data_IF_319328710486
#
_entry.id   IF_319328710486
#
_cell.length_a   1.000
_cell.length_b   1.000
_cell.length_c   1.000
_cell.angle_alpha   90.00
_cell.angle_beta   90.00
_cell.angle_gamma   90.00
#
_symmetry.space_group_name_H-M   'P 1'
#
loop_
_entity.id
_entity.type
_entity.pdbx_description
1 polymer ?
#
# COMPACT_ATOMS: atom_id res chain seq x y z
N UNK A 1 4.17 -0.69 12.26
CA UNK A 1 3.77 -2.11 10.79
C UNK A 1 4.99 -1.31 9.84
N UNK A 2 4.68 -2.47 8.78
CA UNK A 2 5.44 -1.97 7.71
C UNK A 2 5.18 -3.67 7.02
N UNK A 3 4.29 -3.63 5.54
CA UNK A 3 4.20 -4.21 4.38
C UNK A 3 4.84 -3.59 3.06
N UNK A 4 4.76 -4.59 2.31
CA UNK A 4 5.84 -4.33 0.69
C UNK A 4 4.97 -5.40 -0.24
N UNK A 5 4.76 -4.66 -1.02
CA UNK A 5 4.31 -5.16 -2.67
C UNK A 5 5.23 -5.11 -3.64
N UNK A 6 5.34 -5.89 -4.35
CA UNK A 6 5.67 -5.96 -6.11
C UNK A 6 4.56 -5.94 -6.59
N UNK A 7 4.35 -5.23 -7.72
CA UNK A 7 3.35 -4.96 -9.18
C UNK A 7 4.02 -4.76 -10.37
N UNK A 8 3.36 -5.81 -10.81
CA UNK A 8 3.66 -6.02 -12.45
C UNK A 8 2.25 -5.12 -13.09
N UNK A 9 3.27 -3.73 -13.58
CA UNK A 9 2.07 -2.88 -14.41
C UNK A 9 3.02 -2.84 -15.70
N UNK A 10 2.23 -2.36 -16.84
CA UNK A 10 2.57 -2.41 -18.34
C UNK A 10 4.05 -1.72 -18.35
N UNK A 11 4.46 -0.74 -17.93
CA UNK A 11 5.70 -0.45 -17.64
C UNK A 11 6.79 -0.57 -16.70
N UNK A 12 6.39 -1.83 -15.92
CA UNK A 12 7.56 -2.83 -15.31
C UNK A 12 6.98 -3.01 -13.95
N UNK A 13 7.64 -3.19 -13.22
CA UNK A 13 7.71 -3.44 -11.79
C UNK A 13 7.61 -2.35 -10.75
N UNK A 14 6.96 -2.46 -10.01
CA UNK A 14 7.22 -1.40 -9.08
C UNK A 14 6.71 -1.48 -7.80
N UNK A 15 7.54 -1.26 -6.77
CA UNK A 15 7.58 -1.53 -5.21
C UNK A 15 6.66 -0.47 -4.55
N UNK A 16 5.94 -1.19 -4.11
CA UNK A 16 4.95 -0.32 -3.06
C UNK A 16 4.98 -0.85 -1.51
N UNK A 17 5.17 -0.03 -0.98
CA UNK A 17 5.28 -0.13 0.84
C UNK A 17 5.05 0.35 1.63
N UNK A 18 3.70 0.40 2.36
CA UNK A 18 2.64 0.37 3.34
C UNK A 18 3.43 0.42 4.60
N UNK A 19 3.59 2.08 5.42
CA UNK A 19 4.25 1.99 6.81
C UNK A 19 3.06 3.19 7.33
N UNK A 20 2.98 2.01 8.92
CA UNK A 20 2.36 2.43 10.14
C UNK A 20 2.65 2.74 10.91
N UNK A 21 2.83 3.95 11.56
CA UNK A 21 3.57 4.12 12.83
C UNK A 21 2.44 3.76 13.78
N UNK A 22 3.03 3.43 15.13
CA UNK A 22 2.25 3.30 16.58
C UNK A 22 1.89 4.21 16.92
N UNK A 23 1.37 5.91 16.19
CA UNK A 23 0.76 6.38 16.29
C UNK A 23 -0.78 6.39 15.51
N UNK A 24 -0.47 5.12 14.77
CA UNK A 24 -1.35 5.50 13.33
C UNK A 24 -1.39 5.93 11.84
N UNK A 25 -0.53 7.02 11.92
CA UNK A 25 0.17 7.53 10.76
C UNK A 25 0.35 6.65 9.61
N UNK A 26 -0.15 6.43 8.56
CA UNK A 26 -0.16 6.30 7.45
C UNK A 26 0.79 6.87 6.41
N UNK A 27 1.88 6.42 5.90
CA UNK A 27 2.45 6.44 5.09
C UNK A 27 2.68 5.12 3.80
N UNK A 28 2.32 5.45 2.82
CA UNK A 28 2.65 4.78 0.96
C UNK A 28 4.07 5.19 0.60
N UNK A 29 4.94 4.70 0.37
CA UNK A 29 5.99 4.28 -0.56
C UNK A 29 5.54 3.74 -1.59
N UNK A 30 5.95 4.30 -2.79
CA UNK A 30 6.07 4.15 -4.06
C UNK A 30 7.23 4.34 -4.88
N UNK A 31 7.77 3.13 -5.27
CA UNK A 31 9.53 3.00 -6.00
C UNK A 31 10.22 4.39 -5.24
N UNK A 32 10.16 4.61 -4.12
CA UNK A 32 10.91 5.72 -3.02
C UNK A 32 10.08 6.52 -2.81
N UNK A 33 9.58 6.79 -3.58
CA UNK A 33 8.33 8.07 -3.29
C UNK A 33 7.18 8.05 -2.07
N UNK A 34 7.60 8.77 -1.22
CA UNK A 34 6.51 9.28 0.00
C UNK A 34 5.40 9.49 -0.28
N UNK A 35 4.00 9.00 -0.27
CA UNK A 35 2.69 10.01 0.11
C UNK A 35 2.29 9.94 1.90
N UNK A 36 1.79 10.89 2.09
CA UNK A 36 1.62 10.54 3.69
C UNK A 36 -0.28 10.70 3.50
N UNK A 37 -0.81 9.61 3.96
CA UNK A 37 -2.38 9.59 4.11
C UNK A 37 -2.43 10.21 5.35
N UNK A 38 -1.74 10.83 6.54
CA UNK A 38 -2.49 11.23 7.78
C UNK A 38 -2.66 9.89 8.46
N UNK A 39 -3.25 10.53 9.44
CA UNK A 39 -3.88 9.37 10.80
C UNK A 39 -5.20 8.35 10.20
N UNK A 40 -4.61 6.87 10.75
CA UNK A 40 -5.86 6.12 10.06
C UNK A 40 -6.12 5.51 11.23
N UNK A 41 -7.02 5.46 12.59
CA UNK A 41 -8.26 5.16 13.54
C UNK A 41 -7.78 3.21 13.32
N UNK A 42 -7.28 2.68 14.64
CA UNK A 42 -6.69 0.90 14.40
C UNK A 42 -9.06 0.95 14.15
N UNK A 43 -9.74 1.31 14.61
CA UNK A 43 -11.13 1.07 14.47
C UNK A 43 -11.84 1.21 13.09
N UNK A 44 -10.97 1.79 12.00
CA UNK A 44 -11.50 2.52 10.70
C UNK A 44 -11.07 1.69 9.81
N UNK A 45 -12.05 1.13 8.73
CA UNK A 45 -11.28 0.85 7.48
C UNK A 45 -11.33 2.03 6.41
N UNK A 46 -10.33 1.78 5.68
CA UNK A 46 -10.03 3.27 4.30
C UNK A 46 -9.21 2.11 3.64
N UNK A 47 -9.83 3.09 2.36
CA UNK A 47 -9.87 2.75 0.74
C UNK A 47 -9.29 3.81 0.01
N UNK A 48 -7.41 4.03 -0.02
CA UNK A 48 -7.14 4.70 -0.98
C UNK A 48 -6.89 4.28 -2.19
N UNK A 49 -7.06 5.19 -3.61
CA UNK A 49 -7.00 4.67 -4.87
C UNK A 49 -5.43 5.38 -5.14
N UNK A 50 -4.45 4.54 -5.81
CA UNK A 50 -3.06 4.86 -5.99
C UNK A 50 -2.92 4.25 -7.51
N UNK A 51 -2.08 5.14 -8.21
CA UNK A 51 -1.45 5.11 -9.58
C UNK A 51 0.02 4.44 -9.51
N UNK A 52 0.00 3.19 -10.11
CA UNK A 52 1.47 2.59 -10.05
C UNK A 52 1.36 2.45 -12.15
N UNK A 53 2.40 3.54 -12.64
CA UNK A 53 2.22 3.73 -14.04
C UNK A 53 1.39 3.58 -14.47
N UNK A 54 0.38 3.09 -15.44
CA UNK A 54 -0.55 3.59 -16.15
C UNK A 54 -1.45 2.88 -15.50
N UNK A 55 -1.70 2.19 -14.73
CA UNK A 55 -2.58 1.22 -13.82
C UNK A 55 -2.72 1.84 -12.91
N UNK A 56 -4.21 1.65 -11.95
CA UNK A 56 -4.78 1.61 -10.89
C UNK A 56 -4.98 0.79 -9.85
N UNK A 57 -4.45 0.68 -8.65
CA UNK A 57 -5.22 -0.12 -7.49
C UNK A 57 -5.45 0.95 -6.31
N UNK A 58 -6.10 -0.40 -5.43
CA UNK A 58 -6.65 0.07 -4.38
C UNK A 58 -6.09 -0.24 -3.25
N UNK A 59 -5.68 0.48 -1.90
CA UNK A 59 -5.01 0.17 -1.07
C UNK A 59 -5.85 0.30 -0.12
N UNK A 60 -6.66 -1.13 0.77
CA UNK A 60 -7.49 -1.44 1.51
C UNK A 60 -6.77 -1.18 3.08
N UNK A 61 -6.62 -0.34 4.03
CA UNK A 61 -6.53 -0.22 5.71
C UNK A 61 -7.77 -1.03 6.19
N UNK A 62 -7.11 -2.32 6.62
CA UNK A 62 -8.16 -2.77 7.68
C UNK A 62 -8.47 -2.54 8.80
N UNK A 63 -9.57 -2.83 9.52
CA UNK A 63 -10.12 -2.43 11.27
C UNK A 63 -8.29 -3.17 10.97
N UNK A 64 -7.99 -2.77 12.75
CA UNK A 64 -6.57 -3.93 13.35
C UNK A 64 -5.14 -3.07 12.68
N UNK A 65 -5.18 -2.31 11.56
CA UNK A 65 -4.04 -1.57 10.69
C UNK A 65 -3.11 -2.37 9.86
N UNK A 66 -3.83 -3.85 9.63
CA UNK A 66 -3.34 -4.44 8.11
C UNK A 66 -3.63 -3.78 6.87
N UNK A 67 -3.42 -4.02 6.40
CA UNK A 67 -2.77 -3.50 4.39
C UNK A 67 -3.02 -4.35 3.59
N UNK A 68 -4.09 -4.54 2.37
CA UNK A 68 -3.34 -5.16 1.42
C UNK A 68 -4.02 -4.08 0.48
N UNK A 69 -3.38 -4.70 -0.99
CA UNK A 69 -3.90 -4.08 -2.10
C UNK A 69 -4.66 -5.11 -2.88
N UNK A 70 -6.14 -4.32 -3.36
CA UNK A 70 -6.97 -5.12 -3.86
C UNK A 70 -6.30 -4.37 -5.62
N UNK A 71 -6.23 -5.21 -6.31
CA UNK A 71 -6.51 -4.53 -8.04
C UNK A 71 -7.33 -4.96 -9.07
N UNK A 72 -8.35 -4.67 -9.53
CA UNK A 72 -8.86 -5.00 -10.36
C UNK A 72 -8.39 -5.24 -11.86
N UNK A 73 -7.13 -5.39 -11.58
CA UNK A 73 -6.09 -4.87 -13.72
C UNK A 73 -4.85 -5.34 -13.17
N UNK A 74 -4.37 -5.43 -12.16
CA UNK A 74 -2.76 -5.75 -11.88
C UNK A 74 -2.33 -6.92 -11.33
N UNK A 75 -1.57 -7.67 -11.58
CA UNK A 75 -0.86 -8.88 -11.20
C UNK A 75 -0.04 -8.03 -9.65
N UNK A 76 -0.53 -8.70 -8.58
CA UNK A 76 -0.04 -8.29 -7.30
C UNK A 76 1.02 -9.33 -6.56
N UNK A 77 2.08 -9.37 -6.59
CA UNK A 77 3.12 -10.34 -6.12
C UNK A 77 3.31 -10.01 -4.31
N UNK A 78 3.08 -10.82 -3.40
CA UNK A 78 3.13 -10.26 -2.20
C UNK A 78 4.60 -10.62 -1.51
N UNK A 79 5.52 -9.59 -1.39
CA UNK A 79 6.77 -9.61 -0.78
C UNK A 79 6.93 -9.82 0.55
N UNK A 80 7.76 -11.21 1.13
CA UNK A 80 7.67 -11.21 2.76
C UNK A 80 8.86 -10.25 3.11
N UNK A 81 8.03 -9.26 3.96
CA UNK A 81 8.99 -8.26 4.64
C UNK A 81 9.77 -8.69 5.41
N UNK A 82 11.13 -9.01 5.95
CA UNK A 82 11.76 -9.91 6.61
C UNK A 82 11.67 -9.27 8.45
N UNK A 83 11.61 -10.09 9.04
CA UNK A 83 11.45 -9.36 10.36
C UNK A 83 12.38 -8.32 10.77
#
# INVERSE_FOLDING_TARGET
>A
MRRKWNIEAGDGVHTVEYRRSFFGIVRVIIDGESFNLGYVSRLSKRSEPFRVGDEQCVLIIKRGGGAEIMSTDCKVERVKVGT
#
